data_IF_422158034283
#
_entry.id   IF_422158034283
#
_cell.length_a   1.000
_cell.length_b   1.000
_cell.length_c   1.000
_cell.angle_alpha   90.00
_cell.angle_beta   90.00
_cell.angle_gamma   90.00
#
_symmetry.space_group_name_H-M   'P 1'
#
loop_
_entity.id
_entity.type
_entity.pdbx_description
1 polymer ?
#
# COMPACT_ATOMS: atom_id res chain seq x y z
N UNK A 1 9.01 -20.54 24.87
CA UNK A 1 10.14 -19.87 24.66
C UNK A 1 10.18 -18.56 25.39
N UNK A 2 10.59 -17.99 26.27
CA UNK A 2 10.61 -16.62 26.85
C UNK A 2 10.72 -15.68 25.99
N UNK A 3 9.82 -14.27 25.89
CA UNK A 3 10.22 -13.63 25.07
C UNK A 3 11.36 -12.60 25.57
N UNK A 4 11.29 -12.81 26.24
CA UNK A 4 12.48 -11.88 26.92
C UNK A 4 14.39 -12.14 26.44
N UNK A 5 13.95 -13.72 26.24
CA UNK A 5 15.47 -14.19 25.45
C UNK A 5 15.36 -14.63 23.96
N UNK A 6 14.15 -13.67 23.07
CA UNK A 6 14.35 -13.90 21.94
C UNK A 6 15.22 -13.16 21.28
N UNK A 7 16.36 -13.45 20.37
CA UNK A 7 16.68 -12.67 19.38
C UNK A 7 15.94 -12.44 17.84
N UNK A 8 15.71 -11.06 17.98
CA UNK A 8 14.52 -10.60 16.69
C UNK A 8 15.25 -9.47 16.03
N UNK A 9 15.65 -10.09 14.66
CA UNK A 9 15.97 -9.06 13.88
C UNK A 9 14.89 -8.59 12.46
N UNK A 10 14.85 -7.41 12.09
CA UNK A 10 14.26 -6.38 11.55
C UNK A 10 14.99 -5.87 10.05
N UNK A 11 14.93 -6.21 8.55
CA UNK A 11 15.43 -5.66 7.71
C UNK A 11 14.12 -4.70 7.52
N UNK A 12 14.53 -3.78 7.94
CA UNK A 12 13.17 -2.42 7.06
C UNK A 12 13.32 -1.88 6.24
N UNK A 13 12.12 -1.43 5.16
CA UNK A 13 12.10 -0.18 3.94
C UNK A 13 13.24 0.99 4.30
N UNK A 14 13.00 1.30 5.53
CA UNK A 14 14.14 2.40 5.90
C UNK A 14 14.31 2.23 7.08
N UNK A 15 16.04 3.13 7.13
CA UNK A 15 16.72 2.66 8.05
C UNK A 15 15.92 3.88 9.64
N UNK A 16 14.95 4.56 9.46
CA UNK A 16 14.18 5.63 10.21
C UNK A 16 13.07 4.87 10.65
N UNK A 17 12.59 3.98 10.02
CA UNK A 17 11.58 3.10 10.35
C UNK A 17 10.37 3.77 9.99
N UNK A 18 9.78 5.14 9.19
CA UNK A 18 9.57 5.44 8.78
C UNK A 18 8.34 5.70 7.39
N UNK A 19 9.08 4.94 6.81
CA UNK A 19 8.55 4.12 5.30
C UNK A 19 7.38 3.71 5.95
N UNK A 20 6.19 4.28 5.40
CA UNK A 20 4.94 3.31 5.57
C UNK A 20 5.00 1.90 5.57
N UNK A 21 5.39 1.40 4.88
CA UNK A 21 5.80 -0.33 4.94
C UNK A 21 6.44 -0.73 5.97
N UNK A 22 7.06 -0.22 7.13
CA UNK A 22 7.53 -0.42 7.93
C UNK A 22 6.74 0.16 9.23
N UNK A 23 6.12 1.10 9.54
CA UNK A 23 5.52 1.96 11.13
C UNK A 23 4.13 1.60 10.62
N UNK A 24 3.60 0.68 9.30
CA UNK A 24 2.08 0.73 9.40
C UNK A 24 2.08 -1.28 9.22
N UNK A 25 3.17 -1.65 9.39
CA UNK A 25 3.72 -3.31 9.34
C UNK A 25 3.93 -3.75 10.53
N UNK A 26 5.25 -4.49 10.79
CA UNK A 26 6.12 -4.89 11.32
C UNK A 26 6.28 -4.44 12.80
N UNK A 27 6.48 -3.31 12.60
CA UNK A 27 6.56 -2.32 13.37
C UNK A 27 5.52 -1.62 14.45
N UNK A 28 4.68 -1.47 13.89
CA UNK A 28 3.13 -1.20 14.40
C UNK A 28 2.77 -2.67 15.19
N UNK A 29 3.19 -3.72 14.35
CA UNK A 29 3.21 -5.40 15.42
C UNK A 29 3.69 -4.94 16.56
N UNK A 30 4.93 -4.66 16.31
CA UNK A 30 6.01 -5.06 16.85
C UNK A 30 6.12 -3.98 18.86
N UNK A 31 5.03 -2.56 18.13
CA UNK A 31 4.87 -1.95 19.35
C UNK A 31 3.75 -2.27 20.08
N UNK A 32 2.26 -2.55 19.38
CA UNK A 32 1.47 -3.11 19.83
C UNK A 32 1.61 -4.32 21.07
N UNK A 33 2.58 -5.24 20.48
CA UNK A 33 2.86 -6.40 21.23
C UNK A 33 3.95 -6.69 22.60
N UNK A 34 4.86 -5.06 22.30
CA UNK A 34 5.97 -4.62 23.23
C UNK A 34 7.24 -5.77 22.83
N UNK A 35 7.67 -5.81 21.40
CA UNK A 35 8.22 -6.99 20.98
C UNK A 35 9.56 -6.20 21.23
N UNK A 36 11.28 -6.33 21.59
CA UNK A 36 12.16 -5.61 21.23
C UNK A 36 12.75 -6.20 19.43
N UNK A 37 13.12 -5.36 19.20
CA UNK A 37 14.03 -5.98 17.61
C UNK A 37 15.29 -5.40 17.25
N UNK A 38 16.19 -5.89 16.51
CA UNK A 38 17.68 -4.97 16.44
C UNK A 38 17.02 -4.67 14.72
N UNK A 39 17.88 -4.09 13.95
CA UNK A 39 18.17 -4.28 12.47
C UNK A 39 19.47 -5.41 12.16
N UNK A 40 18.22 -5.98 11.34
CA UNK A 40 19.49 -7.30 11.33
C UNK A 40 20.17 -6.92 9.86
N UNK A 41 21.56 -7.74 9.82
CA UNK A 41 22.54 -7.93 9.40
C UNK A 41 22.46 -9.56 8.80
N UNK A 42 22.93 -9.70 8.22
CA UNK A 42 23.14 -11.71 7.55
C UNK A 42 24.25 -11.88 8.04
N UNK A 43 25.29 -11.75 8.52
CA UNK A 43 26.10 -11.79 9.51
C UNK A 43 25.76 -12.30 10.75
N UNK A 44 24.57 -11.94 11.32
CA UNK A 44 24.86 -12.18 12.95
C UNK A 44 23.47 -13.29 13.05
N UNK A 45 23.42 -13.83 13.96
CA UNK A 45 22.47 -15.13 14.43
C UNK A 45 20.86 -14.51 14.92
N UNK A 46 19.93 -14.66 14.42
CA UNK A 46 18.65 -14.38 14.88
C UNK A 46 17.79 -15.62 15.37
N UNK A 47 16.78 -16.09 15.85
CA UNK A 47 15.97 -16.98 16.16
C UNK A 47 14.88 -16.31 15.54
N UNK A 48 14.55 -15.09 15.04
CA UNK A 48 13.11 -14.49 14.24
C UNK A 48 13.99 -13.70 13.13
N UNK A 49 13.96 -13.69 11.81
CA UNK A 49 14.41 -12.17 11.18
C UNK A 49 12.87 -12.22 10.48
N UNK A 50 12.26 -10.52 10.42
CA UNK A 50 11.49 -10.09 9.72
C UNK A 50 12.31 -9.24 8.52
N UNK A 51 11.96 -10.00 6.88
CA UNK A 51 12.58 -9.21 5.98
C UNK A 51 11.19 -8.57 5.36
N UNK A 52 11.44 -7.14 5.20
CA UNK A 52 10.68 -6.25 4.00
C UNK A 52 11.12 -6.27 3.01
N UNK A 53 10.03 -6.11 2.38
CA UNK A 53 10.02 -6.33 0.62
C UNK A 53 11.65 -5.28 0.49
N UNK A 54 11.90 -4.68 0.64
CA UNK A 54 13.31 -3.87 0.24
C UNK A 54 14.57 -4.66 0.67
N UNK A 55 14.56 -5.53 1.58
CA UNK A 55 15.85 -6.42 1.83
C UNK A 55 16.23 -6.87 0.68
N UNK A 56 17.42 -7.28 0.81
CA UNK A 56 18.39 -7.81 0.00
C UNK A 56 18.77 -9.22 0.34
N UNK A 57 17.40 -9.39 -1.24
CA UNK A 57 17.21 -10.73 -1.27
C UNK A 57 18.40 -11.61 -1.80
N UNK A 58 19.73 -11.33 -2.15
CA UNK A 58 20.56 -11.93 -2.83
C UNK A 58 21.63 -12.57 -1.93
N UNK A 59 21.18 -12.09 -0.62
CA UNK A 59 21.90 -12.58 0.64
C UNK A 59 21.32 -13.34 1.81
N UNK A 60 19.79 -12.59 1.80
CA UNK A 60 18.91 -13.64 2.20
C UNK A 60 18.34 -14.38 2.26
N UNK A 61 18.12 -15.16 1.08
CA UNK A 61 17.46 -16.41 0.05
C UNK A 61 18.59 -17.22 0.79
N UNK A 62 19.99 -17.27 1.13
CA UNK A 62 20.83 -18.21 1.69
C UNK A 62 21.27 -17.91 3.55
N UNK A 63 20.30 -17.57 4.26
CA UNK A 63 20.30 -17.41 5.35
C UNK A 63 20.31 -18.35 6.26
N UNK A 64 21.40 -19.06 7.05
CA UNK A 64 21.34 -20.38 7.64
C UNK A 64 20.32 -20.57 8.56
N UNK A 65 20.38 -19.40 9.60
CA UNK A 65 19.89 -19.50 10.87
C UNK A 65 17.92 -19.00 11.11
N UNK A 66 17.65 -19.52 12.34
CA UNK A 66 16.41 -19.08 12.41
C UNK A 66 15.40 -19.20 11.81
N UNK A 67 14.25 -19.09 12.33
CA UNK A 67 13.06 -18.40 11.51
C UNK A 67 13.39 -17.02 10.43
N UNK A 68 12.55 -17.10 9.18
CA UNK A 68 12.76 -15.98 8.57
C UNK A 68 11.02 -15.93 7.66
N UNK A 69 10.70 -14.77 8.01
CA UNK A 69 9.55 -14.04 7.56
C UNK A 69 9.57 -12.86 6.13
N UNK A 70 9.17 -13.02 5.26
CA UNK A 70 9.33 -12.38 4.54
C UNK A 70 8.10 -11.82 4.04
N UNK A 71 8.28 -10.26 4.42
CA UNK A 71 6.72 -9.66 4.04
C UNK A 71 6.96 -8.71 2.78
N UNK A 72 6.17 -9.50 2.34
CA UNK A 72 6.35 -9.42 0.76
C UNK A 72 4.81 -8.47 0.17
N UNK A 73 5.07 -7.13 -0.02
CA UNK A 73 3.93 -6.43 0.01
C UNK A 73 3.34 -6.37 -1.55
N UNK A 74 4.34 -6.22 -2.18
CA UNK A 74 4.39 -4.91 -3.60
C UNK A 74 3.84 -7.06 -4.83
N UNK A 75 3.13 -6.63 -5.66
CA UNK A 75 2.79 -7.91 -6.82
C UNK A 75 3.73 -7.89 -7.90
N UNK A 76 5.03 -8.42 -7.66
CA UNK A 76 6.29 -8.51 -8.17
C UNK A 76 6.36 -9.78 -9.19
N UNK A 77 5.39 -10.73 -8.66
CA UNK A 77 5.72 -11.80 -9.06
C UNK A 77 4.66 -11.67 -10.24
N UNK A 78 3.84 -11.05 -10.25
CA UNK A 78 2.71 -10.80 -11.44
C UNK A 78 2.97 -10.51 -12.78
N UNK A 79 4.29 -9.77 -12.45
CA UNK A 79 4.98 -8.97 -13.90
C UNK A 79 4.62 -10.21 -14.44
N UNK A 80 5.29 -10.07 -15.99
CA UNK A 80 5.46 -11.67 -16.82
C UNK A 80 6.89 -11.72 -16.98
N UNK A 81 7.17 -12.60 -17.24
CA UNK A 81 8.57 -13.35 -17.65
C UNK A 81 9.05 -12.54 -18.84
N UNK A 82 8.27 -12.33 -19.68
CA UNK A 82 9.05 -11.50 -21.04
C UNK A 82 9.31 -9.88 -20.84
N UNK A 83 8.83 -9.58 -19.70
CA UNK A 83 9.36 -7.86 -19.12
C UNK A 83 10.82 -8.04 -18.68
N UNK A 84 11.50 -7.32 -20.27
CA UNK A 84 12.94 -7.41 -19.85
C UNK A 84 13.18 -6.88 -18.95
N UNK A 85 12.76 -5.53 -18.33
CA UNK A 85 13.02 -4.96 -16.85
C UNK A 85 12.66 -5.43 -15.83
N UNK A 86 12.38 -6.75 -16.05
CA UNK A 86 12.20 -7.05 -14.62
C UNK A 86 13.70 -8.33 -14.33
N UNK A 87 14.12 -8.17 -15.62
CA UNK A 87 15.68 -9.40 -15.76
C UNK A 87 16.85 -8.32 -15.39
N UNK A 88 16.27 -7.07 -15.82
CA UNK A 88 17.59 -5.91 -15.64
C UNK A 88 17.66 -5.55 -14.30
N UNK A 89 16.37 -5.66 -13.73
CA UNK A 89 16.54 -5.20 -12.34
C UNK A 89 17.43 -5.86 -11.22
N UNK A 90 17.70 -7.03 -11.33
CA UNK A 90 18.61 -7.54 -10.33
C UNK A 90 19.69 -6.89 -10.57
N UNK A 91 20.41 -6.44 -11.68
CA UNK A 91 21.46 -5.95 -12.91
C UNK A 91 21.71 -4.52 -11.83
N UNK A 92 20.06 -3.62 -12.06
CA UNK A 92 20.29 -2.20 -11.70
C UNK A 92 20.45 -2.75 -9.80
N UNK A 93 19.80 -3.07 -9.28
CA UNK A 93 19.84 -3.17 -7.98
C UNK A 93 21.17 -3.34 -7.09
N UNK A 94 22.22 -4.00 -8.05
CA UNK A 94 23.53 -4.65 -7.94
C UNK A 94 24.30 -3.01 -8.10
N UNK A 95 23.99 -2.72 -8.62
CA UNK A 95 24.45 -1.60 -9.80
C UNK A 95 24.57 -0.45 -8.40
N UNK A 96 23.43 -0.60 -8.10
CA UNK A 96 23.13 0.70 -7.18
C UNK A 96 22.96 0.90 -5.76
N UNK A 97 24.02 0.08 -5.33
CA UNK A 97 23.96 -0.83 -4.16
C UNK A 97 23.26 -1.39 -3.10
N UNK A 98 21.91 -1.98 -3.98
CA UNK A 98 20.88 -2.80 -2.99
C UNK A 98 21.06 -3.66 -2.72
N UNK A 99 21.76 -4.79 -3.79
CA UNK A 99 22.14 -6.02 -3.70
C UNK A 99 23.57 -5.98 -3.38
N UNK A 100 24.39 -6.57 -2.37
CA UNK A 100 25.48 -7.36 -2.43
C UNK A 100 25.70 -8.29 -3.53
N UNK A 101 24.87 -9.19 -3.78
CA UNK A 101 25.63 -10.13 -5.04
C UNK A 101 24.89 -9.88 -6.68
N UNK A 102 25.46 -9.87 -7.04
CA UNK A 102 24.55 -10.21 -8.57
C UNK A 102 23.92 -11.24 -8.86
N UNK A 103 22.59 -10.62 -9.24
CA UNK A 103 21.75 -11.67 -9.14
C UNK A 103 20.78 -11.48 -10.88
N UNK A 104 21.79 -12.20 -11.52
CA UNK A 104 20.75 -11.55 -13.21
C UNK A 104 19.45 -11.75 -13.37
N UNK A 105 18.40 -13.21 -12.72
CA UNK A 105 17.31 -13.73 -12.52
C UNK A 105 16.21 -12.80 -11.55
N UNK A 106 16.08 -11.45 -11.64
CA UNK A 106 15.43 -11.06 -9.90
C UNK A 106 14.20 -11.75 -9.41
N UNK A 107 13.66 -12.49 -10.68
CA UNK A 107 12.51 -13.54 -10.38
C UNK A 107 13.07 -14.60 -9.67
N UNK A 108 13.78 -15.58 -9.91
CA UNK A 108 14.45 -16.16 -9.58
C UNK A 108 14.79 -16.03 -7.78
N UNK A 109 15.48 -15.15 -7.83
CA UNK A 109 15.54 -14.48 -6.28
C UNK A 109 14.75 -14.19 -5.42
N UNK A 110 14.07 -13.77 -6.43
CA UNK A 110 12.09 -13.35 -5.61
C UNK A 110 11.69 -14.73 -4.90
N UNK A 111 11.61 -15.95 -6.68
CA UNK A 111 11.29 -17.52 -5.68
C UNK A 111 12.13 -18.03 -4.71
N UNK A 112 13.55 -18.08 -4.03
CA UNK A 112 14.14 -18.58 -3.37
C UNK A 112 14.29 -18.22 -2.45
N UNK A 113 13.43 -16.36 -1.84
CA UNK A 113 13.59 -15.62 -0.69
C UNK A 113 11.83 -16.48 -0.17
N UNK A 114 11.08 -16.67 -1.17
CA UNK A 114 9.79 -17.15 -0.83
C UNK A 114 10.19 -19.08 -0.08
N UNK A 115 10.77 -19.90 -0.95
CA UNK A 115 11.64 -21.03 -0.62
C UNK A 115 12.50 -21.04 0.73
N UNK A 116 13.19 -20.12 1.09
CA UNK A 116 13.47 -19.85 2.00
C UNK A 116 13.00 -19.65 3.26
N UNK A 117 11.55 -18.64 3.03
CA UNK A 117 10.70 -18.61 4.04
C UNK A 117 10.34 -19.07 4.54
N UNK A 118 10.11 -19.26 6.38
CA UNK A 118 9.42 -20.13 6.72
C UNK A 118 7.51 -19.58 7.04
N UNK A 119 7.64 -18.60 6.79
CA UNK A 119 6.24 -17.50 6.72
C UNK A 119 6.62 -16.46 5.62
N UNK A 120 5.41 -16.19 4.87
CA UNK A 120 5.30 -15.11 3.41
C UNK A 120 4.14 -14.44 3.74
N UNK A 121 4.19 -12.68 4.22
CA UNK A 121 3.15 -12.05 4.26
C UNK A 121 3.08 -11.69 2.94
N UNK A 122 1.72 -11.51 2.28
CA UNK A 122 1.45 -11.13 0.76
C UNK A 122 0.50 -10.34 1.37
N UNK A 123 -0.44 -9.31 0.27
CA UNK A 123 -1.20 -8.34 0.72
C UNK A 123 -2.65 -8.62 -0.35
N UNK A 124 -2.13 -9.36 -1.23
CA UNK A 124 -4.04 -9.92 -1.99
C UNK A 124 -3.99 -11.51 -2.06
N UNK A 125 -4.93 -11.72 -2.41
CA UNK A 125 -5.79 -12.82 -2.58
C UNK A 125 -4.43 -13.42 -3.91
N UNK A 126 -4.14 -12.66 -4.92
CA UNK A 126 -4.00 -12.92 -6.41
C UNK A 126 -2.23 -13.08 -5.63
N UNK A 127 -2.08 -12.13 -5.31
CA UNK A 127 0.11 -12.41 -4.71
C UNK A 127 -0.47 -13.27 -3.91
N UNK A 128 -1.01 -14.04 -2.99
CA UNK A 128 -0.93 -15.12 -2.13
C UNK A 128 -0.97 -16.24 -3.27
N UNK A 129 -1.54 -16.59 -4.27
CA UNK A 129 -1.85 -17.44 -5.61
C UNK A 129 -0.07 -17.71 -6.14
N UNK A 130 0.42 -16.72 -6.48
CA UNK A 130 1.57 -16.74 -7.18
C UNK A 130 2.67 -17.08 -6.10
N UNK A 131 2.53 -16.85 -5.00
CA UNK A 131 3.19 -17.04 -3.70
C UNK A 131 3.47 -18.72 -3.38
N UNK A 132 2.36 -19.16 -3.28
CA UNK A 132 2.04 -20.96 -2.72
C UNK A 132 3.04 -21.54 -3.57
N UNK A 133 3.24 -21.70 -5.13
CA UNK A 133 4.21 -22.81 -5.50
C UNK A 133 5.34 -22.90 -4.83
N UNK A 134 5.88 -21.66 -3.81
CA UNK A 134 7.08 -21.42 -3.21
C UNK A 134 7.30 -21.76 -2.18
N UNK A 135 6.06 -21.30 -1.32
CA UNK A 135 5.94 -21.67 0.22
C UNK A 135 4.65 -21.54 0.17
N UNK A 136 4.01 -22.44 1.04
CA UNK A 136 2.95 -23.23 1.10
C UNK A 136 2.36 -22.26 2.70
N UNK A 137 3.15 -21.84 3.56
CA UNK A 137 2.57 -20.89 4.54
C UNK A 137 2.36 -19.67 4.39
N UNK A 138 1.61 -18.77 3.96
CA UNK A 138 0.79 -17.96 3.00
C UNK A 138 0.13 -17.12 4.26
N UNK A 139 0.26 -15.53 4.08
CA UNK A 139 -0.38 -15.04 5.58
C UNK A 139 -1.32 -13.61 4.69
N UNK A 140 -2.16 -13.30 4.31
CA UNK A 140 -2.48 -11.94 4.15
C UNK A 140 -2.46 -11.19 4.95
N UNK A 141 -1.93 -10.06 5.19
CA UNK A 141 -2.12 -8.97 6.18
C UNK A 141 -1.52 -7.51 5.61
N UNK A 142 -2.70 -6.82 6.33
CA UNK A 142 -2.62 -5.24 5.47
C UNK A 142 -2.28 -4.60 6.39
N UNK A 143 -2.25 -3.44 5.81
CA UNK A 143 -1.40 -2.26 6.68
C UNK A 143 -2.11 -1.72 8.12
N UNK A 144 -2.09 -1.66 9.03
CA UNK A 144 -2.29 -0.86 10.06
C UNK A 144 -2.41 0.82 10.12
N UNK A 145 -3.29 1.08 10.21
CA UNK A 145 -3.36 2.58 9.37
C UNK A 145 -4.17 3.79 10.54
N UNK A 146 -4.28 2.88 12.21
CA UNK A 146 -4.97 3.51 13.07
C UNK A 146 -4.44 5.07 13.39
N UNK A 147 -2.99 5.05 13.03
CA UNK A 147 -2.71 6.35 13.48
C UNK A 147 -2.77 7.85 12.55
N UNK A 148 -3.13 7.72 11.51
CA UNK A 148 -3.44 8.13 10.31
C UNK A 148 -5.00 8.71 10.54
N UNK A 149 -6.12 7.52 10.91
CA UNK A 149 -7.39 8.22 11.25
C UNK A 149 -7.89 8.91 12.72
N UNK A 150 -7.36 10.30 12.34
CA UNK A 150 -7.43 11.16 13.49
C UNK A 150 -9.13 11.75 13.47
N UNK A 151 -9.84 12.16 12.36
CA UNK A 151 -10.89 12.34 12.08
C UNK A 151 -11.68 11.85 11.22
N UNK A 152 -13.07 11.85 11.11
CA UNK A 152 -13.90 11.22 10.19
C UNK A 152 -15.15 12.40 9.99
N UNK A 153 -15.59 12.05 8.52
CA UNK A 153 -16.33 12.70 8.14
C UNK A 153 -17.96 12.45 8.35
N UNK A 154 -18.41 13.15 8.85
CA UNK A 154 -19.84 13.52 9.56
C UNK A 154 -20.44 14.34 8.05
N UNK A 155 -19.80 15.43 7.99
CA UNK A 155 -21.23 16.08 6.65
C UNK A 155 -20.67 15.67 5.31
N UNK A 156 -21.98 15.07 4.12
CA UNK A 156 -21.95 14.69 3.00
C UNK A 156 -22.64 15.90 2.34
N UNK A 157 -23.11 16.88 2.26
CA UNK A 157 -23.44 17.98 1.77
C UNK A 157 -21.91 18.40 0.81
N UNK A 158 -22.29 18.94 -0.28
CA UNK A 158 -21.42 19.47 -1.30
C UNK A 158 -21.87 20.75 -1.66
N UNK A 159 -20.85 21.32 -1.28
CA UNK A 159 -20.64 22.88 -2.51
C UNK A 159 -20.05 23.06 -4.06
N UNK A 160 -19.75 24.10 -4.23
CA UNK A 160 -19.38 24.26 -5.54
C UNK A 160 -18.01 25.30 -4.96
N UNK A 161 -16.83 25.11 -5.76
CA UNK A 161 -16.59 23.88 -6.57
C UNK A 161 -16.65 22.56 -5.64
N UNK A 162 -16.86 21.53 -6.21
CA UNK A 162 -16.73 19.83 -5.35
C UNK A 162 -15.52 19.58 -5.61
N UNK A 163 -15.28 19.16 -4.41
CA UNK A 163 -13.95 18.78 -3.88
C UNK A 163 -13.86 17.19 -3.84
N UNK A 164 -12.87 16.50 -4.83
CA UNK A 164 -11.83 15.71 -4.85
C UNK A 164 -10.92 15.38 -4.12
N UNK A 165 -10.66 14.31 -3.66
CA UNK A 165 -9.34 13.88 -2.60
C UNK A 165 -8.36 12.76 -3.33
N UNK A 166 -7.67 12.95 -3.81
CA UNK A 166 -6.45 11.62 -4.10
C UNK A 166 -5.27 11.56 -2.91
N UNK A 167 -5.06 10.24 -2.25
CA UNK A 167 -4.12 10.20 -1.45
C UNK A 167 -3.03 9.41 -2.03
N UNK A 168 -1.52 9.48 -1.93
CA UNK A 168 -0.64 8.16 -2.08
C UNK A 168 0.89 8.95 -2.26
N UNK A 169 2.07 7.94 -2.93
CA UNK A 169 3.21 8.82 -2.59
C UNK A 169 3.28 9.48 -4.42
N UNK A 170 4.26 10.31 -3.77
CA UNK A 170 4.40 11.22 -5.51
C UNK A 170 4.53 10.50 -6.47
N UNK A 171 4.85 9.20 -6.71
CA UNK A 171 5.04 8.46 -7.48
C UNK A 171 3.85 7.82 -8.37
N UNK A 172 2.83 7.47 -8.02
CA UNK A 172 1.47 7.67 -7.70
C UNK A 172 0.78 8.37 -8.64
N UNK A 173 1.09 10.04 -8.54
CA UNK A 173 0.30 10.77 -9.69
C UNK A 173 0.18 10.57 -10.37
N UNK A 174 0.92 9.93 -11.52
CA UNK A 174 0.51 9.71 -12.74
C UNK A 174 -0.15 8.80 -13.20
N UNK A 175 -1.12 8.04 -11.87
CA UNK A 175 -2.14 7.05 -12.05
C UNK A 175 -3.35 7.69 -12.06
N UNK A 176 -3.31 9.50 -11.60
CA UNK A 176 -4.29 10.16 -12.12
C UNK A 176 -4.69 10.85 -13.88
N UNK A 177 -3.84 10.59 -14.76
CA UNK A 177 -4.18 10.40 -16.02
C UNK A 177 -5.21 9.59 -16.36
N UNK A 178 -5.32 8.01 -15.41
CA UNK A 178 -6.57 7.28 -16.05
C UNK A 178 -7.74 7.95 -16.07
N UNK A 179 -8.03 9.36 -15.16
CA UNK A 179 -9.18 9.84 -15.07
C UNK A 179 -9.50 11.09 -15.56
N UNK A 180 -8.20 11.74 -16.18
CA UNK A 180 -7.73 13.42 -16.50
C UNK A 180 -8.61 13.79 -17.39
N UNK A 181 -9.58 13.24 -18.79
CA UNK A 181 -9.99 13.90 -19.96
C UNK A 181 -11.60 13.46 -18.72
N UNK A 182 -11.96 12.67 -17.76
CA UNK A 182 -13.02 12.60 -17.08
C UNK A 182 -13.40 13.53 -16.51
N UNK A 183 -12.05 13.93 -15.70
CA UNK A 183 -12.08 15.39 -14.76
C UNK A 183 -12.39 16.32 -15.52
N UNK A 184 -11.49 16.79 -16.41
CA UNK A 184 -11.56 17.63 -17.74
C UNK A 184 -13.41 18.15 -18.19
N UNK A 185 -13.77 16.55 -18.33
CA UNK A 185 -15.35 16.74 -19.44
C UNK A 185 -16.13 17.25 -17.91
N UNK A 186 -16.08 16.87 -16.69
CA UNK A 186 -16.88 17.02 -15.18
C UNK A 186 -16.67 18.62 -14.99
N UNK A 187 -15.82 19.15 -14.85
CA UNK A 187 -15.10 20.49 -14.55
C UNK A 187 -15.97 21.39 -15.67
N UNK A 188 -16.14 21.39 -16.85
CA UNK A 188 -16.91 22.33 -17.66
C UNK A 188 -18.79 22.30 -17.42
N UNK A 189 -19.01 21.52 -16.17
CA UNK A 189 -20.38 21.35 -16.00
C UNK A 189 -20.25 21.94 -14.73
N UNK A 190 -19.63 21.65 -13.74
CA UNK A 190 -19.87 21.91 -12.40
C UNK A 190 -17.78 21.85 -12.34
N UNK A 191 -17.57 23.16 -11.00
CA UNK A 191 -16.95 23.41 -11.22
C UNK A 191 -15.75 22.58 -9.64
N UNK A 192 -14.77 21.80 -10.29
CA UNK A 192 -14.05 20.88 -9.61
C UNK A 192 -12.72 21.45 -8.94
N UNK A 193 -12.03 20.71 -7.45
CA UNK A 193 -10.97 20.86 -6.94
C UNK A 193 -10.69 19.32 -6.96
N UNK A 194 -9.24 19.31 -7.24
CA UNK A 194 -8.59 17.93 -7.15
C UNK A 194 -7.50 18.19 -6.12
N UNK A 195 -7.79 17.81 -4.88
CA UNK A 195 -6.79 17.77 -3.70
C UNK A 195 -6.20 16.82 -3.84
N UNK A 196 -4.94 17.14 -3.62
CA UNK A 196 -3.86 16.09 -3.95
C UNK A 196 -2.85 16.01 -2.31
N UNK A 197 -2.99 15.01 -1.71
CA UNK A 197 -2.07 14.89 -0.45
C UNK A 197 -0.94 13.74 -0.16
N UNK A 198 -0.10 14.69 -0.40
CA UNK A 198 1.32 13.46 -0.74
C UNK A 198 2.62 14.22 -0.26
N UNK A 199 3.95 13.62 -0.67
CA UNK A 199 5.23 14.28 -0.07
C UNK A 199 5.47 15.39 -1.45
N UNK A 200 5.95 16.38 -1.08
CA UNK A 200 6.09 17.85 -1.89
C UNK A 200 6.67 17.34 -2.96
N UNK A 201 8.06 16.33 -3.35
CA UNK A 201 8.91 16.03 -4.41
C UNK A 201 9.58 14.42 -3.90
N UNK A 202 9.34 13.69 -5.06
CA UNK A 202 10.80 12.53 -5.24
C UNK A 202 12.05 12.72 -5.60
N UNK A 203 12.52 12.10 -5.59
CA UNK A 203 14.23 11.37 -6.10
C UNK A 203 13.66 11.28 -7.74
N UNK A 204 14.31 11.52 -8.73
CA UNK A 204 14.49 10.91 -10.18
C UNK A 204 15.08 9.84 -10.13
N UNK A 205 15.89 9.42 -9.49
CA UNK A 205 16.46 8.12 -9.53
C UNK A 205 16.47 7.69 -7.86
N UNK A 206 16.10 6.24 -7.43
CA UNK A 206 16.42 5.72 -5.95
C UNK A 206 17.45 4.84 -6.35
N UNK A 207 18.55 5.02 -5.01
CA UNK A 207 19.84 4.79 -4.58
C UNK A 207 20.68 5.39 -4.81
N UNK A 208 22.25 5.02 -4.90
CA UNK A 208 23.50 5.90 -4.55
C UNK A 208 24.18 7.24 -5.79
N UNK A 209 22.49 7.42 -6.62
CA UNK A 209 23.28 7.96 -7.53
C UNK A 209 21.93 9.52 -7.77
N UNK A 210 21.02 9.03 -6.74
CA UNK A 210 19.84 10.10 -6.89
C UNK A 210 20.03 11.35 -6.89
N UNK A 211 20.91 11.92 -6.01
CA UNK A 211 21.19 13.19 -6.32
C UNK A 211 21.94 13.63 -7.18
N UNK A 212 22.20 13.05 -8.19
CA UNK A 212 23.08 13.35 -9.44
C UNK A 212 21.21 13.79 -10.45
N UNK A 213 20.56 13.32 -10.41
CA UNK A 213 19.51 13.61 -11.45
C UNK A 213 18.31 14.25 -11.51
N UNK A 214 19.14 14.98 -10.11
CA UNK A 214 17.49 15.74 -9.51
C UNK A 214 16.71 15.27 -8.81
N UNK A 215 15.13 16.47 -8.52
CA UNK A 215 14.00 15.90 -8.07
C UNK A 215 12.79 16.50 -9.31
N UNK A 216 11.75 15.75 -8.79
CA UNK A 216 10.31 16.02 -9.24
C UNK A 216 9.27 16.53 -8.69
N UNK A 217 9.22 17.79 -8.30
CA UNK A 217 7.99 18.06 -7.51
C UNK A 217 7.06 17.81 -8.05
N UNK A 218 5.78 17.04 -6.83
CA UNK A 218 4.65 16.90 -6.90
C UNK A 218 3.64 17.40 -7.69
N UNK A 219 3.94 18.86 -7.12
CA UNK A 219 2.96 20.18 -8.01
C UNK A 219 3.19 20.26 -9.84
N UNK A 220 4.30 20.14 -10.30
CA UNK A 220 4.30 19.50 -11.68
C UNK A 220 3.96 19.16 -11.92
N UNK A 221 3.78 17.36 -11.44
CA UNK A 221 2.97 16.69 -12.01
C UNK A 221 1.58 16.42 -11.58
N UNK A 222 1.13 16.99 -10.83
CA UNK A 222 -0.11 17.62 -10.33
C UNK A 222 -0.80 17.71 -11.77
N UNK A 223 -0.45 19.31 -11.60
CA UNK A 223 -0.58 20.04 -12.81
C UNK A 223 -0.15 19.96 -14.42
N UNK A 224 0.18 18.73 -14.43
CA UNK A 224 0.15 18.10 -15.75
C UNK A 224 -1.17 17.41 -16.15
N UNK A 225 -2.10 16.63 -14.87
CA UNK A 225 -2.80 15.82 -15.10
C UNK A 225 -4.37 16.96 -15.23
N UNK A 226 -4.43 17.95 -14.10
CA UNK A 226 -5.72 19.05 -13.73
C UNK A 226 -5.10 20.37 -13.38
N UNK A 227 -5.71 21.24 -14.21
CA UNK A 227 -5.61 22.34 -14.11
C UNK A 227 -5.98 22.47 -12.30
N UNK A 228 -7.38 22.84 -11.61
CA UNK A 228 -7.36 22.92 -10.82
C UNK A 228 -7.21 22.51 -9.33
N UNK A 229 -6.06 21.89 -9.09
CA UNK A 229 -5.38 21.31 -8.27
C UNK A 229 -4.68 22.10 -6.63
N UNK A 230 -5.21 21.61 -5.70
CA UNK A 230 -4.70 22.20 -4.42
C UNK A 230 -3.48 20.98 -3.69
N UNK A 231 -2.34 21.50 -3.96
CA UNK A 231 -1.41 20.28 -3.24
C UNK A 231 -1.23 20.70 -1.48
N UNK A 232 -1.35 19.47 -0.89
CA UNK A 232 -1.52 19.34 0.73
C UNK A 232 -0.07 18.17 0.89
N UNK A 233 0.43 18.68 1.72
CA UNK A 233 2.06 18.16 1.89
C UNK A 233 1.52 17.00 2.89
N UNK A 234 1.82 15.68 3.06
CA UNK A 234 1.10 14.54 3.57
C UNK A 234 1.85 14.61 5.07
N UNK A 235 0.95 14.25 6.28
CA UNK A 235 1.38 14.47 7.42
C UNK A 235 0.52 13.81 8.27
N UNK A 236 0.38 13.25 9.36
CA UNK A 236 0.34 11.66 9.89
C UNK A 236 -0.93 12.51 10.69
N UNK A 237 -1.13 13.72 11.20
CA UNK A 237 -1.98 14.36 12.03
C UNK A 237 -2.72 15.15 11.76
N UNK A 238 -2.31 15.48 10.20
CA UNK A 238 -3.28 16.66 9.30
C UNK A 238 -4.29 16.21 8.97
N UNK A 239 -3.87 15.04 7.87
CA UNK A 239 -4.50 14.10 6.31
C UNK A 239 -5.52 13.82 6.84
N UNK A 240 -5.99 13.17 7.87
CA UNK A 240 -7.55 13.24 7.98
C UNK A 240 -8.30 14.35 7.99
N UNK A 241 -7.87 15.73 8.24
CA UNK A 241 -8.01 16.73 8.68
C UNK A 241 -8.52 17.40 7.28
N UNK A 242 -7.57 17.08 6.30
CA UNK A 242 -7.88 17.56 4.82
C UNK A 242 -8.66 16.42 4.40
N UNK A 243 -8.56 14.95 4.29
CA UNK A 243 -9.37 14.28 3.33
C UNK A 243 -11.05 14.29 4.05
N UNK A 244 -11.06 14.64 5.40
CA UNK A 244 -12.55 14.48 5.61
C UNK A 244 -13.21 16.10 4.92
N UNK A 245 -13.00 16.75 4.89
CA UNK A 245 -13.34 18.22 4.36
C UNK A 245 -13.45 18.51 2.87
N UNK A 246 -13.50 17.21 2.21
CA UNK A 246 -13.33 16.75 0.52
C UNK A 246 -14.79 16.07 0.54
N UNK A 247 -14.86 15.75 -0.88
CA UNK A 247 -16.42 15.34 -0.56
C UNK A 247 -16.42 14.62 -1.05
N UNK A 248 -15.41 13.94 -2.25
CA UNK A 248 -15.14 12.22 -2.79
C UNK A 248 -13.91 12.02 -3.14
N UNK A 249 -13.64 10.54 -2.45
CA UNK A 249 -11.76 10.34 -3.02
C UNK A 249 -11.66 9.42 -4.25
N UNK A 250 -11.12 9.36 -5.00
CA UNK A 250 -10.68 9.14 -5.94
C UNK A 250 -9.08 8.56 -6.65
N UNK A 251 -9.58 6.80 -6.50
CA UNK A 251 -8.41 5.59 -6.17
C UNK A 251 -8.18 5.49 -7.96
N UNK A 252 -7.61 6.04 -9.25
CA UNK A 252 -7.61 5.39 -10.04
C UNK A 252 -6.35 4.35 -10.03
N UNK A 253 -6.29 3.56 -10.92
CA UNK A 253 -5.33 2.56 -11.01
C UNK A 253 -5.38 2.28 -12.46
N UNK A 254 -4.04 2.27 -12.78
CA UNK A 254 -3.47 1.77 -14.27
C UNK A 254 -4.01 0.20 -14.26
N UNK A 255 -5.19 -0.48 -15.09
CA UNK A 255 -5.63 -1.87 -14.80
C UNK A 255 -4.58 -2.59 -15.66
N UNK A 256 -3.93 -2.11 -17.33
CA UNK A 256 -3.15 -2.73 -17.88
C UNK A 256 -2.15 -2.95 -17.41
N UNK A 257 -1.60 -2.67 -16.07
CA UNK A 257 -0.51 -2.90 -15.84
C UNK A 257 -0.22 -3.55 -14.51
N UNK A 258 0.33 -5.07 -14.84
CA UNK A 258 0.05 -6.18 -14.19
C UNK A 258 0.13 -6.08 -12.74
N UNK A 259 1.68 -5.01 -12.52
CA UNK A 259 2.02 -4.70 -10.81
C UNK A 259 0.69 -3.36 -10.58
N UNK A 260 0.70 -2.64 -10.54
CA UNK A 260 -0.60 -1.63 -10.36
C UNK A 260 -2.11 -2.80 -10.36
N UNK A 261 -2.20 -3.36 -11.10
CA UNK A 261 -3.55 -4.17 -11.01
C UNK A 261 -3.22 -5.37 -10.18
N UNK A 262 -2.29 -5.68 -9.61
CA UNK A 262 -2.01 -6.82 -8.28
C UNK A 262 -2.24 -5.75 -7.32
N UNK A 263 -2.41 -3.79 -6.67
CA UNK A 263 -2.19 -3.38 -5.25
C UNK A 263 -3.42 -3.71 -4.67
N UNK A 264 -3.38 -4.19 -3.08
CA UNK A 264 -4.28 -4.04 -2.13
C UNK A 264 -4.78 -2.99 -2.25
N UNK A 265 -6.11 -3.11 -0.91
CA UNK A 265 -7.01 -2.34 -1.20
C UNK A 265 -6.78 -1.33 -0.20
N UNK A 266 -5.65 -1.20 0.53
CA UNK A 266 -4.99 -0.65 1.79
C UNK A 266 -5.83 1.07 1.94
N UNK A 267 -5.60 2.02 0.60
CA UNK A 267 -5.81 2.70 0.14
C UNK A 267 -7.42 3.51 0.10
N UNK A 268 -8.44 2.35 -0.11
CA UNK A 268 -9.68 2.28 -0.26
C UNK A 268 -9.93 2.14 1.33
N UNK A 269 -9.42 1.20 2.36
CA UNK A 269 -9.83 0.85 3.79
C UNK A 269 -9.07 2.54 4.29
N UNK A 270 -8.34 2.94 3.84
CA UNK A 270 -8.14 4.25 4.76
C UNK A 270 -8.95 5.61 4.68
N UNK A 271 -9.16 5.54 3.43
CA UNK A 271 -10.45 6.68 3.03
C UNK A 271 -11.95 6.01 3.76
N UNK A 272 -12.18 4.59 3.75
CA UNK A 272 -13.54 4.46 4.24
C UNK A 272 -13.56 4.23 5.74
N UNK A 273 -12.35 4.25 6.35
CA UNK A 273 -11.93 4.32 7.78
C UNK A 273 -12.25 5.67 8.20
N UNK A 274 -12.32 6.86 7.44
CA UNK A 274 -12.30 8.12 7.60
C UNK A 274 -13.97 8.36 7.40
N UNK A 275 -14.69 7.85 6.78
CA UNK A 275 -16.24 7.41 6.18
C UNK A 275 -16.00 8.38 5.39
N UNK A 276 -15.11 8.30 4.27
CA UNK A 276 -15.13 9.24 2.65
C UNK A 276 -15.83 8.03 2.12
N UNK A 277 -16.90 8.52 0.72
CA UNK A 277 -17.33 7.84 -0.04
C UNK A 277 -16.00 7.49 -1.47
N UNK A 278 -16.00 6.86 -1.92
CA UNK A 278 -14.89 6.69 -2.63
C UNK A 278 -15.34 6.06 -4.48
N UNK A 279 -14.62 6.44 -5.23
CA UNK A 279 -14.83 5.31 -6.40
C UNK A 279 -13.38 5.49 -6.91
N UNK A 280 -13.34 4.06 -7.06
CA UNK A 280 -11.97 3.54 -7.65
C UNK A 280 -11.90 2.61 -8.71
N UNK A 281 -10.61 2.37 -9.51
CA UNK A 281 -10.03 1.61 -10.82
C UNK A 281 -10.35 -0.06 -10.17
N UNK A 282 -11.10 -0.80 -11.10
CA UNK A 282 -12.07 -2.74 -10.61
C UNK A 282 -10.93 -3.48 -10.46
N UNK A 283 -9.54 -3.11 -9.50
CA UNK A 283 -8.30 -4.17 -9.16
C UNK A 283 -9.16 -5.45 -8.53
N UNK A 284 -8.39 -6.62 -8.60
CA UNK A 284 -9.07 -7.41 -7.91
C UNK A 284 -9.64 -7.59 -6.38
N UNK A 285 -8.59 -6.83 -5.64
CA UNK A 285 -8.86 -6.55 -4.79
C UNK A 285 -9.50 -5.14 -4.05
N UNK A 286 -9.61 -4.16 -4.56
CA UNK A 286 -10.71 -3.47 -4.73
C UNK A 286 -11.96 -3.85 -5.19
N UNK A 287 -12.41 -4.55 -5.91
CA UNK A 287 -13.81 -5.22 -6.45
C UNK A 287 -14.11 -5.94 -5.43
N UNK A 288 -13.57 -6.66 -4.98
CA UNK A 288 -13.94 -7.85 -3.85
C UNK A 288 -14.53 -6.52 -2.35
N UNK A 289 -13.85 -5.75 -2.45
CA UNK A 289 -13.91 -4.79 -1.24
C UNK A 289 -15.37 -3.89 -1.57
N UNK A 290 -15.46 -3.21 -2.88
CA UNK A 290 -16.60 -2.77 -2.95
C UNK A 290 -17.62 -3.89 -2.90
N UNK A 291 -18.00 -4.77 -3.95
CA UNK A 291 -19.08 -5.81 -3.55
C UNK A 291 -19.61 -6.37 -2.27
N UNK A 292 -18.60 -6.50 -1.24
CA UNK A 292 -19.05 -6.73 -0.08
C UNK A 292 -19.77 -5.31 1.10
N UNK A 293 -19.75 -4.50 0.13
CA UNK A 293 -20.53 -2.77 1.03
C UNK A 293 -21.56 -2.99 -0.17
N UNK A 294 -21.88 -3.43 -1.56
CA UNK A 294 -22.99 -3.68 -2.32
C UNK A 294 -22.62 -2.22 -3.58
N UNK A 295 -21.21 -1.85 -3.06
CA UNK A 295 -20.84 -0.68 -3.66
C UNK A 295 -20.27 -0.86 -5.24
N UNK A 296 -19.88 -1.80 -6.06
CA UNK A 296 -19.56 -2.84 -7.01
C UNK A 296 -19.32 -1.50 -8.08
N UNK A 297 -20.46 -0.83 -8.67
CA UNK A 297 -20.84 0.31 -9.55
C UNK A 297 -19.53 1.39 -9.37
N UNK A 298 -18.97 1.32 -8.07
CA UNK A 298 -17.80 2.39 -8.04
C UNK A 298 -16.64 2.08 -8.51
N UNK A 299 -16.61 0.56 -8.36
CA UNK A 299 -15.39 -0.04 -9.24
C UNK A 299 -15.23 0.17 -10.81
N UNK A 300 -14.62 1.07 -11.31
CA UNK A 300 -14.64 1.53 -12.71
C UNK A 300 -13.62 0.57 -13.59
N UNK A 301 -14.06 -0.12 -14.59
CA UNK A 301 -12.66 -0.68 -15.45
C UNK A 301 -12.61 1.14 -16.70
N UNK A 302 -13.56 1.59 -17.12
CA UNK A 302 -13.25 2.10 -18.19
C UNK A 302 -13.79 4.11 -18.11
N UNK A 303 -13.71 5.10 -18.67
CA UNK A 303 -13.84 5.91 -18.62
C UNK A 303 -15.30 6.54 -18.57
N UNK A 304 -16.00 5.47 -18.93
CA UNK A 304 -17.66 5.85 -19.17
C UNK A 304 -18.08 5.51 -17.83
N UNK A 305 -17.56 4.50 -17.08
CA UNK A 305 -17.90 4.02 -15.67
C UNK A 305 -17.63 5.30 -14.70
N UNK A 306 -16.06 6.05 -14.73
CA UNK A 306 -15.89 6.70 -13.86
C UNK A 306 -16.27 8.05 -14.62
N UNK A 307 -16.86 8.16 -15.45
CA UNK A 307 -18.11 9.78 -15.55
C UNK A 307 -19.31 9.59 -14.58
N UNK A 308 -19.79 8.35 -14.95
CA UNK A 308 -20.84 7.70 -13.99
C UNK A 308 -20.94 8.17 -12.89
N UNK A 309 -19.73 7.72 -12.63
CA UNK A 309 -19.98 7.10 -11.23
C UNK A 309 -19.16 8.47 -10.43
N UNK A 310 -18.96 9.30 -11.14
CA UNK A 310 -18.57 10.49 -10.09
C UNK A 310 -19.60 11.50 -10.65
N UNK A 311 -20.76 11.87 -12.29
CA UNK A 311 -21.62 12.70 -11.62
C UNK A 311 -22.28 11.88 -10.87
N UNK A 312 -23.10 10.65 -10.49
CA UNK A 312 -23.82 10.35 -9.47
C UNK A 312 -23.39 10.75 -7.81
N UNK A 313 -22.18 10.29 -7.63
CA UNK A 313 -21.65 10.82 -6.88
C UNK A 313 -21.42 12.57 -6.16
N UNK A 314 -21.51 13.13 -7.80
CA UNK A 314 -21.39 15.05 -7.14
C UNK A 314 -23.28 15.31 -6.91
N UNK A 315 -24.21 14.64 -7.56
CA UNK A 315 -25.58 15.08 -7.51
C UNK A 315 -26.10 13.98 -6.29
N UNK A 316 -25.46 13.35 -5.69
CA UNK A 316 -26.57 12.34 -4.60
C UNK A 316 -26.08 12.59 -3.00
N UNK A 317 -26.67 12.97 -2.42
CA UNK A 317 -25.67 13.23 -0.93
C UNK A 317 -26.12 11.96 0.03
N UNK A 318 -27.34 11.35 -0.55
CA UNK A 318 -27.64 10.31 0.54
C UNK A 318 -26.84 8.74 -0.34
N UNK A 319 -26.17 8.78 -1.49
CA UNK A 319 -25.47 8.06 -1.79
C UNK A 319 -24.06 8.18 -0.81
N UNK A 320 -23.59 9.57 -1.15
CA UNK A 320 -21.96 9.67 -0.63
C UNK A 320 -22.26 9.28 1.01
N UNK A 321 -23.17 9.74 1.51
CA UNK A 321 -23.50 9.28 2.91
C UNK A 321 -23.50 7.64 2.96
N UNK A 322 -24.11 6.97 2.52
CA UNK A 322 -24.45 5.36 2.85
C UNK A 322 -23.28 4.83 2.16
N UNK A 323 -22.43 5.07 1.53
CA UNK A 323 -21.48 4.26 0.83
C UNK A 323 -20.64 4.35 1.65
N UNK A 324 -20.01 5.75 2.26
CA UNK A 324 -18.95 6.20 3.02
C UNK A 324 -19.40 5.29 4.53
N UNK A 325 -20.59 5.42 5.09
CA UNK A 325 -20.97 4.62 6.28
C UNK A 325 -20.60 2.98 5.99
N UNK A 326 -21.18 2.35 5.13
CA UNK A 326 -21.09 1.23 4.45
C UNK A 326 -19.92 0.86 4.40
N UNK A 327 -18.83 1.48 3.89
CA UNK A 327 -17.31 1.58 3.41
C UNK A 327 -16.63 1.38 5.17
N UNK A 328 -17.39 2.40 5.81
CA UNK A 328 -16.70 2.60 7.13
C UNK A 328 -16.81 1.18 8.51
N UNK A 329 -18.22 1.31 7.96
CA UNK A 329 -18.44 -0.42 9.11
C UNK A 329 -17.56 -1.45 8.57
N UNK A 330 -17.46 -1.44 7.35
CA UNK A 330 -16.37 -2.94 6.50
C UNK A 330 -14.98 -2.68 6.88
N UNK A 331 -14.71 -1.34 7.21
CA UNK A 331 -12.99 -1.17 7.12
C UNK A 331 -13.17 -1.74 8.94
N UNK A 332 -13.52 -1.10 9.83
CA UNK A 332 -13.89 -1.49 11.25
C UNK A 332 -14.01 -3.16 11.48
N UNK A 333 -14.74 -3.38 10.69
CA UNK A 333 -15.40 -4.89 11.39
C UNK A 333 -14.59 -5.68 10.83
N UNK A 334 -13.87 -5.41 9.91
CA UNK A 334 -13.17 -6.71 9.18
C UNK A 334 -11.19 -6.13 8.70
N UNK A 335 -11.13 -5.46 9.19
CA UNK A 335 -9.81 -4.45 9.14
C UNK A 335 -9.78 -3.53 10.94
N UNK A 336 -9.59 -3.98 11.46
CA UNK A 336 -9.44 -3.21 12.80
C UNK A 336 -8.25 -3.30 13.30
N UNK A 337 -7.41 -2.78 13.83
CA UNK A 337 -6.00 -2.72 14.41
C UNK A 337 -6.03 -4.21 15.27
N UNK A 338 -6.95 -4.57 16.18
CA UNK A 338 -7.02 -5.74 16.74
C UNK A 338 -6.94 -7.24 15.54
N UNK A 339 -8.30 -7.21 14.38
CA UNK A 339 -8.05 -8.25 13.16
C UNK A 339 -6.49 -8.23 12.82
N UNK A 340 -6.14 -6.65 12.49
CA UNK A 340 -4.88 -6.37 11.64
C UNK A 340 -3.57 -7.36 12.68
N UNK A 341 -3.76 -7.22 13.94
CA UNK A 341 -2.58 -8.03 15.33
C UNK A 341 -2.60 -9.31 14.96
N UNK A 342 -4.04 -9.78 15.21
CA UNK A 342 -4.11 -11.32 15.28
C UNK A 342 -3.50 -11.92 13.82
N UNK A 343 -4.01 -11.07 12.84
CA UNK A 343 -3.42 -11.67 11.56
C UNK A 343 -1.87 -11.86 11.84
N UNK A 344 -0.69 -10.90 11.94
CA UNK A 344 0.16 -11.36 12.67
C UNK A 344 0.38 -12.63 13.09
N UNK A 345 -0.68 -12.68 14.66
CA UNK A 345 -0.25 -13.08 15.77
C UNK A 345 -0.42 -15.11 15.05
N UNK A 346 -0.97 -14.99 14.42
CA UNK A 346 -1.94 -16.48 13.38
C UNK A 346 -0.23 -16.82 12.45
N UNK A 347 0.26 -15.60 11.90
CA UNK A 347 1.16 -16.17 11.01
C UNK A 347 2.92 -16.13 11.78
N UNK A 348 2.92 -15.56 13.27
CA UNK A 348 3.96 -16.16 14.19
C UNK A 348 3.65 -17.61 14.83
N UNK A 349 2.49 -17.76 14.95
CA UNK A 349 2.13 -19.03 15.65
C UNK A 349 2.21 -19.96 14.82
N UNK A 350 1.83 -19.97 13.36
CA UNK A 350 2.19 -20.79 12.69
C UNK A 350 3.89 -21.57 11.96
N UNK A 351 4.77 -20.74 12.49
CA UNK A 351 5.93 -21.01 12.72
C UNK A 351 7.17 -21.00 14.39
N UNK A 352 5.63 -21.52 15.29
CA UNK A 352 6.35 -21.75 16.64
C UNK A 352 6.36 -20.64 17.55
N UNK A 353 5.94 -19.10 16.93
CA UNK A 353 6.20 -18.30 18.22
C UNK A 353 4.68 -17.56 18.57
N UNK A 354 4.50 -17.78 19.74
CA UNK A 354 3.41 -16.90 20.20
C UNK A 354 3.80 -15.51 20.86
N UNK A 355 3.75 -14.07 20.33
CA UNK A 355 3.38 -13.23 20.73
C UNK A 355 2.18 -12.49 21.26
N UNK A 356 1.18 -12.94 21.60
CA UNK A 356 0.19 -12.50 22.53
C UNK A 356 0.20 -12.15 23.78
N UNK A 357 -0.67 -11.06 23.77
CA UNK A 357 -0.77 -10.72 25.37
C UNK A 357 -1.20 -11.93 26.28
N UNK A 358 -0.72 -12.12 27.35
CA UNK A 358 -1.45 -13.29 27.98
C UNK A 358 -2.69 -12.52 28.65
N UNK A 359 -3.83 -13.00 28.11
CA UNK A 359 -5.21 -12.09 28.69
C UNK A 359 -5.33 -12.23 30.42
#
# INVERSE_FOLDING_TARGET
MDKENLRIGYVPISNTLESPGDRRRFVAYAQARNLKFTLAIPEERYDLVVLSQMADISVWCDYPHGKVVYDFIDSYLSIPRTNIRQWLRGLVKYAVGRHRRLRFDYRASLHNICRRADAVICSTKEQAGDIKPFCQNVHLVLDVQKSVVNRVKEDYCSGLPFNLVWEGLPSNITQLNQIQDVLKNLDKHRPLILNIVTDPEKSRLLGRFGWIFGRIYSVDLARKVFDSVKLHIWDESTCSDIIRNCDLAVIPIDLSDPFAFGKPENKLLLFWRMGMPVVTSATPAYLRAMEAVGSEDLACEGEKEWLTAIERMMDDEILRHDVGQAGKEYANSYYSEEVLLARWDAMFSSIGFSFNKDV
#
